data_IF_482936553374
#
_entry.id   IF_482936553374
#
_cell.length_a   1.000
_cell.length_b   1.000
_cell.length_c   1.000
_cell.angle_alpha   90.00
_cell.angle_beta   90.00
_cell.angle_gamma   90.00
#
_symmetry.space_group_name_H-M   'P 1'
#
loop_
_entity.id
_entity.type
_entity.pdbx_description
1 polymer ?
#
# COMPACT_ATOMS: atom_id res chain seq x y z
N UNK A 1 -23.76 5.32 -1.51
CA UNK A 1 -24.01 6.65 -0.94
C UNK A 1 -24.07 7.61 -1.76
N UNK A 2 -24.98 8.72 -1.93
CA UNK A 2 -24.45 9.69 -2.59
C UNK A 2 -23.79 11.05 -1.48
N UNK A 3 -23.07 11.74 -2.53
CA UNK A 3 -22.25 12.53 -1.99
C UNK A 3 -23.03 13.87 -0.56
N UNK A 4 -24.18 13.92 -1.22
CA UNK A 4 -24.84 15.01 0.14
C UNK A 4 -24.86 14.24 1.54
N UNK A 5 -25.38 12.80 1.26
CA UNK A 5 -25.69 12.19 2.57
C UNK A 5 -24.58 11.98 3.34
N UNK A 6 -23.31 11.36 3.25
CA UNK A 6 -21.88 11.30 3.45
C UNK A 6 -21.77 12.69 4.14
N UNK A 7 -22.45 13.93 3.58
CA UNK A 7 -21.14 15.52 4.19
C UNK A 7 -22.58 15.50 4.94
N UNK A 8 -23.57 15.28 5.37
CA UNK A 8 -24.81 15.43 6.63
C UNK A 8 -24.39 14.95 7.80
N UNK A 9 -23.18 13.91 7.17
CA UNK A 9 -23.15 12.94 8.64
C UNK A 9 -22.04 13.63 9.69
N UNK A 10 -22.53 13.54 11.02
CA UNK A 10 -21.42 13.91 12.23
C UNK A 10 -20.16 13.24 12.01
N UNK A 11 -19.11 13.03 13.05
CA UNK A 11 -17.56 12.38 12.51
C UNK A 11 -18.17 10.78 13.51
N UNK A 12 -18.39 11.29 14.69
CA UNK A 12 -19.09 9.78 15.23
C UNK A 12 -19.91 8.97 14.20
N UNK A 13 -21.00 9.12 14.22
CA UNK A 13 -21.92 8.23 13.07
C UNK A 13 -20.92 7.92 11.68
N UNK A 14 -20.25 8.88 11.38
CA UNK A 14 -19.33 8.51 9.86
C UNK A 14 -18.09 7.47 10.59
N UNK A 15 -17.87 7.73 11.85
CA UNK A 15 -16.85 6.27 12.22
C UNK A 15 -17.47 5.21 12.32
N UNK A 16 -18.86 4.95 12.76
CA UNK A 16 -19.59 4.09 12.98
C UNK A 16 -19.93 3.47 11.81
N UNK A 17 -20.67 4.03 10.80
CA UNK A 17 -21.02 3.40 9.64
C UNK A 17 -19.48 2.79 8.78
N UNK A 18 -18.96 3.57 8.54
CA UNK A 18 -17.48 2.60 8.35
C UNK A 18 -17.39 1.40 8.95
N UNK A 19 -17.68 1.52 10.37
CA UNK A 19 -16.92 0.11 10.93
C UNK A 19 -18.20 -0.86 10.58
N UNK A 20 -19.54 -0.48 10.31
CA UNK A 20 -20.32 -1.22 9.84
C UNK A 20 -19.96 -1.40 8.42
N UNK A 21 -19.97 -0.85 7.70
CA UNK A 21 -19.39 -0.92 6.45
C UNK A 21 -19.03 -2.22 6.06
N UNK A 22 -17.47 -1.86 6.66
CA UNK A 22 -16.21 -2.59 6.65
C UNK A 22 -16.50 -4.35 7.02
N UNK A 23 -17.35 -4.46 8.27
CA UNK A 23 -17.61 -6.08 8.98
C UNK A 23 -18.91 -6.33 7.52
N UNK A 24 -19.46 -5.75 6.61
CA UNK A 24 -20.21 -6.24 5.80
C UNK A 24 -19.38 -6.05 4.38
N UNK A 25 -18.39 -5.63 4.36
CA UNK A 25 -17.51 -5.98 3.30
C UNK A 25 -16.80 -7.66 3.93
N UNK A 26 -16.26 -7.76 5.20
CA UNK A 26 -16.15 -8.98 5.75
C UNK A 26 -16.62 -10.38 5.71
N UNK A 27 -18.05 -10.07 5.84
CA UNK A 27 -19.13 -11.15 5.37
C UNK A 27 -19.24 -11.09 3.95
N UNK A 28 -19.09 -10.01 3.05
CA UNK A 28 -19.53 -10.50 1.63
C UNK A 28 -18.22 -11.31 1.35
N UNK A 29 -17.02 -10.83 1.66
CA UNK A 29 -15.51 -11.61 1.17
C UNK A 29 -15.49 -13.11 1.93
N UNK A 30 -16.05 -13.36 2.97
CA UNK A 30 -15.88 -14.72 3.11
C UNK A 30 -17.32 -15.21 2.42
N UNK A 31 -18.52 -14.76 2.17
CA UNK A 31 -19.47 -15.50 1.81
C UNK A 31 -19.72 -15.26 0.31
N UNK A 32 -18.21 -14.60 -0.21
CA UNK A 32 -17.36 -15.17 -1.93
C UNK A 32 -16.44 -16.38 -2.43
N UNK A 33 -16.21 -16.72 -0.86
CA UNK A 33 -15.08 -17.75 -1.12
C UNK A 33 -15.83 -19.23 -0.94
N UNK A 34 -17.41 -19.19 -0.38
CA UNK A 34 -18.12 -20.35 -0.37
C UNK A 34 -18.89 -20.36 -1.67
N UNK A 35 -19.31 -19.60 -2.07
CA UNK A 35 -20.21 -19.08 -3.27
C UNK A 35 -19.44 -17.72 -4.24
N UNK A 36 -19.87 -18.25 -5.37
CA UNK A 36 -19.48 -16.63 -6.20
C UNK A 36 -20.37 -15.66 -5.98
N UNK A 37 -19.96 -14.27 -5.68
CA UNK A 37 -21.26 -13.15 -5.61
C UNK A 37 -22.62 -12.91 -6.64
N UNK A 38 -23.29 -13.78 -6.19
CA UNK A 38 -24.36 -12.99 -7.06
C UNK A 38 -24.50 -11.89 -7.76
N UNK A 39 -24.16 -10.51 -7.32
CA UNK A 39 -23.58 -9.31 -7.67
C UNK A 39 -22.13 -8.49 -7.05
N UNK A 40 -21.17 -8.77 -8.40
CA UNK A 40 -19.90 -7.76 -7.53
C UNK A 40 -19.79 -6.63 -7.49
N UNK A 41 -21.13 -5.82 -7.92
CA UNK A 41 -21.43 -4.05 -7.66
C UNK A 41 -21.39 -3.72 -6.39
N UNK A 42 -21.89 -4.67 -5.67
CA UNK A 42 -22.26 -3.91 -4.30
C UNK A 42 -20.98 -4.33 -3.47
N UNK A 43 -19.64 -5.10 -3.25
CA UNK A 43 -18.66 -5.08 -2.87
C UNK A 43 -18.06 -4.16 -3.34
N UNK A 44 -17.82 -3.63 -4.75
CA UNK A 44 -17.58 -2.39 -5.14
C UNK A 44 -18.05 -0.82 -4.51
N UNK A 45 -19.25 -1.27 -4.62
CA UNK A 45 -19.89 0.40 -3.72
C UNK A 45 -19.61 0.62 -2.41
N UNK A 46 -19.31 -0.67 -1.56
CA UNK A 46 -19.13 -0.56 -0.55
C UNK A 46 -17.94 0.00 0.04
N UNK A 47 -17.16 -0.53 -0.74
CA UNK A 47 -15.47 -0.28 -0.26
C UNK A 47 -15.30 1.29 -1.10
N UNK A 48 -16.22 2.06 -2.04
CA UNK A 48 -15.96 3.50 -2.50
C UNK A 48 -16.61 3.99 -1.55
N UNK A 49 -18.57 3.44 -0.68
CA UNK A 49 -18.56 4.48 -0.09
C UNK A 49 -17.77 4.53 1.48
N UNK A 50 -17.17 3.64 2.15
CA UNK A 50 -15.98 3.55 2.54
C UNK A 50 -14.63 4.46 2.56
N UNK A 51 -14.18 4.34 1.10
CA UNK A 51 -13.44 5.42 0.63
C UNK A 51 -13.84 6.82 1.43
N UNK A 52 -15.10 7.14 0.32
CA UNK A 52 -15.61 8.54 0.88
C UNK A 52 -15.76 9.06 1.62
N UNK A 53 -16.44 8.08 2.43
CA UNK A 53 -17.02 8.50 4.10
C UNK A 53 -15.58 8.84 5.05
N UNK A 54 -14.10 7.59 4.51
CA UNK A 54 -12.70 8.02 5.15
C UNK A 54 -12.03 8.75 4.93
N UNK A 55 -12.23 9.81 3.60
CA UNK A 55 -11.79 11.13 2.94
C UNK A 55 -12.10 11.94 3.50
N UNK A 56 -13.53 11.93 4.16
CA UNK A 56 -14.49 13.03 4.74
C UNK A 56 -13.74 13.37 6.17
N UNK A 57 -13.67 12.21 7.02
CA UNK A 57 -13.48 11.89 8.06
C UNK A 57 -11.94 12.68 7.88
N UNK A 58 -11.23 12.51 7.20
CA UNK A 58 -9.29 13.20 7.16
C UNK A 58 -9.44 14.53 6.53
N UNK A 59 -10.42 14.99 5.66
CA UNK A 59 -11.15 16.41 5.16
C UNK A 59 -11.16 16.81 6.43
N UNK A 60 -12.15 16.83 7.61
CA UNK A 60 -12.65 17.23 8.59
C UNK A 60 -11.60 17.51 10.00
N UNK A 61 -10.55 16.22 10.04
CA UNK A 61 -9.66 16.47 10.99
C UNK A 61 -8.16 15.92 10.17
N UNK A 62 -7.45 17.01 9.32
CA UNK A 62 -6.34 17.20 8.59
C UNK A 62 -5.32 17.13 9.63
N UNK A 63 -5.25 16.05 10.33
CA UNK A 63 -3.96 15.59 11.42
C UNK A 63 -2.91 15.35 10.55
N UNK A 64 -2.98 15.15 9.53
CA UNK A 64 -1.65 14.61 7.88
C UNK A 64 -1.42 14.96 6.81
N UNK A 65 -0.88 16.33 7.30
CA UNK A 65 -0.97 17.30 6.18
C UNK A 65 1.13 17.27 6.00
N UNK A 66 1.75 15.50 5.54
CA UNK A 66 2.83 15.28 5.48
C UNK A 66 3.20 13.43 4.97
N UNK A 67 2.36 12.95 4.18
CA UNK A 67 2.92 12.07 3.37
C UNK A 67 3.86 12.73 1.85
N UNK A 68 4.68 13.19 2.18
CA UNK A 68 5.54 12.99 1.04
C UNK A 68 5.98 12.15 0.63
N UNK A 69 6.22 11.91 -0.69
CA UNK A 69 6.18 10.77 -1.37
C UNK A 69 8.04 10.11 -0.84
N UNK A 70 7.77 9.12 0.62
CA UNK A 70 9.08 8.51 0.77
C UNK A 70 9.07 7.59 -1.10
N UNK A 71 10.13 7.51 -1.36
CA UNK A 71 11.19 7.94 -2.72
C UNK A 71 11.09 6.32 -2.63
N UNK A 72 10.31 5.45 -3.36
CA UNK A 72 10.65 4.00 -3.29
C UNK A 72 12.50 4.21 -3.25
N UNK A 73 13.00 4.03 -2.31
CA UNK A 73 14.65 3.34 -2.46
C UNK A 73 14.58 2.39 -2.79
N UNK A 74 14.53 2.20 -4.71
CA UNK A 74 15.37 1.21 -5.31
C UNK A 74 16.86 1.09 -4.82
N UNK A 75 16.67 -0.33 -3.56
CA UNK A 75 17.07 -0.77 -2.89
C UNK A 75 18.44 -0.59 -3.94
N UNK A 76 19.59 -0.26 -2.99
CA UNK A 76 21.02 -0.30 -3.25
C UNK A 76 21.27 -2.08 -3.15
N UNK A 77 20.79 -2.88 -4.20
CA UNK A 77 21.51 -3.55 -4.59
C UNK A 77 22.72 -3.68 -4.74
N UNK A 78 23.51 -3.06 -4.23
CA UNK A 78 24.72 -3.62 -4.85
C UNK A 78 24.96 -4.85 -4.65
N UNK A 79 24.50 -5.92 -6.06
CA UNK A 79 24.71 -7.08 -6.26
C UNK A 79 26.65 -7.10 -6.59
N UNK A 80 27.49 -6.74 -5.35
CA UNK A 80 28.52 -7.40 -5.18
C UNK A 80 28.42 -8.61 -5.67
N UNK A 81 28.84 -9.11 -7.62
CA UNK A 81 28.86 -10.54 -7.97
C UNK A 81 30.94 -10.70 -6.88
N UNK A 82 30.48 -11.59 -6.15
CA UNK A 82 31.69 -12.20 -5.69
C UNK A 82 32.48 -12.77 -6.75
N UNK A 83 33.01 -12.00 -7.19
CA UNK A 83 34.35 -12.62 -8.03
C UNK A 83 35.80 -12.88 -7.33
N UNK A 84 35.48 -14.22 -6.81
CA UNK A 84 36.92 -14.87 -6.00
C UNK A 84 37.98 -13.97 -6.36
N UNK A 85 38.76 -13.54 -5.53
CA UNK A 85 40.26 -12.93 -5.56
C UNK A 85 41.01 -13.72 -5.98
N UNK A 86 40.91 -15.07 -6.77
CA UNK A 86 42.12 -15.97 -7.19
C UNK A 86 42.71 -15.11 -8.69
N UNK A 87 42.48 -13.66 -9.31
CA UNK A 87 42.90 -13.12 -10.38
C UNK A 87 43.46 -11.82 -10.28
N UNK A 88 44.06 -11.69 -8.90
CA UNK A 88 44.77 -9.97 -8.50
C UNK A 88 46.24 -10.12 -8.56
N UNK A 89 46.33 -11.79 -8.01
CA UNK A 89 47.76 -11.88 -7.62
C UNK A 89 48.88 -12.41 -8.92
N UNK A 90 48.44 -12.05 -10.06
CA UNK A 90 49.63 -12.81 -11.37
C UNK A 90 49.94 -11.56 -11.96
N UNK A 91 49.38 -9.96 -11.68
CA UNK A 91 49.92 -8.66 -12.18
C UNK A 91 51.22 -8.27 -11.44
N UNK A 92 51.23 -8.38 -10.19
CA UNK A 92 52.36 -7.78 -9.34
C UNK A 92 53.77 -8.39 -9.14
N UNK A 93 54.31 -9.76 -10.44
CA UNK A 93 55.44 -10.12 -10.21
C UNK A 93 56.09 -9.93 -11.50
N UNK A 94 55.47 -8.98 -12.77
CA UNK A 94 56.51 -8.40 -13.81
C UNK A 94 56.79 -7.06 -13.98
N UNK A 95 57.03 -7.15 -12.67
CA UNK A 95 57.49 -5.05 -12.25
C UNK A 95 59.11 -5.34 -11.94
N UNK A 96 58.87 -6.39 -11.18
CA UNK A 96 60.83 -6.65 -10.49
C UNK A 96 61.35 -7.81 -11.12
N UNK A 97 61.41 -8.28 -12.68
CA UNK A 97 62.54 -8.58 -13.27
C UNK A 97 62.83 -8.55 -15.03
N UNK A 98 62.82 -6.56 -15.01
CA UNK A 98 63.64 -6.76 -16.43
C UNK A 98 64.44 -5.49 -16.26
N UNK A 99 65.57 -5.62 -15.20
CA UNK A 99 66.86 -5.18 -15.54
C UNK A 99 67.17 -6.03 -16.85
#
# INVERSE_FOLDING_TARGET
MKKYEIAALNESELQKQIADSQQRIADLKFNKAIEPLQNPMILRNLRKDVARMSTLLNTKNPKVKGRKSKGIKTGSMETTVKISPAKAAKAAKKAAEKK
#
